data_IF_104692641939
#
_entry.id   IF_104692641939
#
_cell.length_a   1.000
_cell.length_b   1.000
_cell.length_c   1.000
_cell.angle_alpha   90.00
_cell.angle_beta   90.00
_cell.angle_gamma   90.00
#
_symmetry.space_group_name_H-M   'P 1'
#
loop_
_entity.id
_entity.type
_entity.pdbx_description
1 polymer ?
#
# COMPACT_ATOMS: atom_id res chain seq x y z
N UNK A 1 -17.75 -0.62 5.90
CA UNK A 1 -17.27 -1.20 7.88
C UNK A 1 -16.21 -0.11 8.05
N UNK A 2 -16.06 0.52 9.39
CA UNK A 2 -15.16 1.09 10.10
C UNK A 2 -14.65 0.01 10.90
N UNK A 3 -13.32 -0.42 11.43
CA UNK A 3 -12.70 -1.12 12.11
C UNK A 3 -11.50 -0.89 12.40
N UNK A 4 -11.51 -0.58 14.04
CA UNK A 4 -10.27 -0.18 14.97
C UNK A 4 -10.03 -1.44 15.81
N UNK A 5 -8.16 -1.13 15.65
CA UNK A 5 -7.73 -1.67 17.03
C UNK A 5 -7.18 -1.11 17.66
N UNK A 6 -7.38 -0.64 19.52
CA UNK A 6 -7.21 0.43 20.24
C UNK A 6 -6.37 -0.72 21.47
N UNK A 7 -5.53 -0.22 21.85
CA UNK A 7 -4.88 -1.24 22.74
C UNK A 7 -4.77 0.43 23.73
N UNK A 8 -4.89 0.09 24.98
CA UNK A 8 -5.26 1.45 26.52
C UNK A 8 -4.26 0.04 28.08
N UNK A 9 -3.30 0.60 28.16
CA UNK A 9 -2.56 -0.13 29.27
C UNK A 9 -3.84 0.80 30.87
N UNK A 10 -4.27 1.43 30.67
CA UNK A 10 -5.27 2.27 31.96
C UNK A 10 -6.56 1.57 32.38
N UNK A 11 -7.06 0.55 31.86
CA UNK A 11 -8.16 -0.39 32.17
C UNK A 11 -9.10 -0.36 30.78
N UNK A 12 -10.57 -0.66 30.97
CA UNK A 12 -11.62 -1.50 29.54
C UNK A 12 -12.09 0.04 28.86
N UNK A 13 -11.81 0.00 27.79
CA UNK A 13 -12.58 1.45 26.84
C UNK A 13 -13.95 1.55 27.19
N UNK A 14 -14.25 2.63 27.85
CA UNK A 14 -15.57 3.29 28.05
C UNK A 14 -16.27 3.51 27.02
N UNK A 15 -15.74 4.22 26.07
CA UNK A 15 -16.57 4.84 24.74
C UNK A 15 -15.37 4.83 23.67
N UNK A 16 -16.09 4.40 22.14
CA UNK A 16 -14.88 4.76 21.49
C UNK A 16 -16.02 5.19 19.78
N UNK A 17 -15.79 6.33 19.63
CA UNK A 17 -16.21 7.01 18.31
C UNK A 17 -15.64 7.23 17.16
N UNK A 18 -15.66 7.16 15.81
CA UNK A 18 -15.57 7.65 14.71
C UNK A 18 -15.93 9.08 14.36
N UNK A 19 -15.29 9.82 13.51
CA UNK A 19 -15.80 10.93 12.65
C UNK A 19 -15.24 11.11 11.18
N UNK A 20 -15.93 11.31 10.45
CA UNK A 20 -15.16 11.42 9.19
C UNK A 20 -15.13 13.07 8.42
N UNK A 21 -14.13 13.44 8.30
CA UNK A 21 -13.93 15.00 8.10
C UNK A 21 -14.44 15.53 9.12
N UNK A 22 -15.46 16.88 9.07
CA UNK A 22 -16.48 17.56 10.10
C UNK A 22 -17.60 16.66 10.48
N UNK A 23 -17.87 15.89 9.44
CA UNK A 23 -19.12 15.30 9.78
C UNK A 23 -19.53 14.67 11.26
N UNK A 24 -20.73 13.75 11.37
CA UNK A 24 -21.08 13.30 12.27
C UNK A 24 -20.41 12.68 13.09
N UNK A 25 -20.48 12.47 14.41
CA UNK A 25 -19.55 11.74 15.60
C UNK A 25 -20.31 10.49 15.57
N UNK A 26 -19.86 9.12 15.39
CA UNK A 26 -20.61 7.86 15.61
C UNK A 26 -19.97 7.00 15.89
N UNK A 27 -20.82 7.00 17.01
CA UNK A 27 -20.56 5.26 18.30
C UNK A 27 -19.58 4.21 17.65
N UNK A 28 -19.37 3.57 18.44
CA UNK A 28 -18.60 2.08 17.65
C UNK A 28 -18.86 1.30 18.95
N UNK A 29 -19.34 -0.06 18.36
CA UNK A 29 -18.97 -1.26 19.25
C UNK A 29 -18.20 -1.47 19.37
N UNK A 30 -17.57 -1.68 20.66
CA UNK A 30 -16.39 -1.96 21.40
C UNK A 30 -16.64 -3.73 21.81
N UNK A 31 -15.82 -4.49 21.45
CA UNK A 31 -15.56 -5.77 21.16
C UNK A 31 -14.31 -6.21 22.26
N UNK A 32 -14.60 -6.30 23.88
CA UNK A 32 -13.38 -6.84 24.48
C UNK A 32 -12.31 -7.44 24.18
N UNK A 33 -11.05 -7.99 24.09
CA UNK A 33 -10.20 -8.77 24.19
C UNK A 33 -9.06 -8.50 25.15
N UNK A 34 -8.08 -9.57 25.11
CA UNK A 34 -7.23 -9.67 26.37
C UNK A 34 -6.49 -8.54 26.37
N UNK A 35 -5.71 -7.81 24.95
CA UNK A 35 -4.79 -7.04 25.02
C UNK A 35 -5.15 -5.60 23.61
N UNK A 36 -6.14 -5.90 22.90
CA UNK A 36 -6.34 -5.25 22.06
C UNK A 36 -7.64 -5.48 21.70
N UNK A 37 -8.74 -3.96 21.65
CA UNK A 37 -10.05 -3.59 21.85
C UNK A 37 -10.36 -3.65 20.38
N UNK A 38 -11.45 -4.73 19.70
CA UNK A 38 -12.12 -4.21 18.41
C UNK A 38 -12.99 -2.90 18.28
N UNK A 39 -13.10 -2.13 18.26
CA UNK A 39 -13.85 -1.59 17.78
C UNK A 39 -14.54 -1.12 16.26
N UNK A 40 -15.86 -1.79 16.29
CA UNK A 40 -16.90 -1.97 14.67
C UNK A 40 -17.47 -0.67 14.40
N UNK A 41 -17.78 -0.17 13.61
CA UNK A 41 -19.28 0.55 13.21
C UNK A 41 -19.64 0.44 11.72
N UNK A 42 -20.64 0.35 11.32
CA UNK A 42 -21.18 0.46 9.99
C UNK A 42 -20.69 1.73 9.36
N UNK A 43 -20.20 1.92 8.09
CA UNK A 43 -20.11 3.57 7.48
C UNK A 43 -20.51 3.00 5.98
N UNK A 44 -22.10 4.16 6.39
CA UNK A 44 -22.29 4.16 5.09
C UNK A 44 -21.81 4.87 4.04
N UNK A 45 -20.84 3.93 3.53
CA UNK A 45 -20.07 4.89 2.11
C UNK A 45 -20.85 5.48 1.10
N UNK A 46 -22.16 5.15 0.84
CA UNK A 46 -22.69 5.78 0.18
C UNK A 46 -23.65 7.23 0.30
N UNK A 47 -23.01 7.68 1.68
CA UNK A 47 -23.04 8.96 1.39
C UNK A 47 -21.95 10.26 1.39
N UNK A 48 -20.50 9.22 1.71
CA UNK A 48 -19.33 10.08 1.38
C UNK A 48 -19.33 10.26 -0.43
N UNK A 49 -18.47 11.00 -0.73
CA UNK A 49 -18.12 11.32 -1.94
C UNK A 49 -16.93 11.01 -2.54
N UNK A 50 -16.55 10.20 -3.58
CA UNK A 50 -15.39 10.15 -3.86
C UNK A 50 -14.11 10.60 -3.32
N UNK A 51 -13.28 10.38 -3.16
CA UNK A 51 -12.00 11.49 -2.75
C UNK A 51 -11.59 11.16 -1.29
N UNK A 52 -10.92 11.72 -1.10
CA UNK A 52 -9.72 11.77 0.29
C UNK A 52 -10.80 12.14 1.42
N UNK A 53 -10.47 11.39 2.65
CA UNK A 53 -11.06 11.85 3.78
C UNK A 53 -10.12 12.02 5.16
N UNK A 54 -10.63 12.44 5.96
CA UNK A 54 -10.35 12.29 7.14
C UNK A 54 -11.00 11.34 8.31
N UNK A 55 -10.25 10.08 8.32
CA UNK A 55 -11.07 9.42 9.50
C UNK A 55 -10.09 9.76 10.84
N UNK A 56 -10.93 10.17 11.73
CA UNK A 56 -10.64 10.26 13.21
C UNK A 56 -11.30 9.40 14.10
N UNK A 57 -10.68 8.59 14.76
CA UNK A 57 -11.32 7.39 16.09
C UNK A 57 -10.37 7.99 16.98
N UNK A 58 -11.54 8.19 18.08
CA UNK A 58 -11.47 8.69 19.18
C UNK A 58 -11.93 7.68 20.31
N UNK A 59 -11.25 7.60 21.20
CA UNK A 59 -11.27 6.45 22.65
C UNK A 59 -11.09 7.23 23.55
N UNK A 60 -11.95 6.73 24.80
CA UNK A 60 -11.88 7.02 26.03
C UNK A 60 -11.90 5.75 27.14
N UNK A 61 -10.66 6.00 27.95
CA UNK A 61 -10.63 5.14 28.90
C UNK A 61 -10.39 5.78 30.17
N UNK A 62 -9.98 5.10 31.83
CA UNK A 62 -10.11 5.99 32.95
C UNK A 62 -9.43 7.39 33.17
N UNK A 63 -8.20 7.19 31.78
CA UNK A 63 -7.02 8.09 32.11
C UNK A 63 -7.67 9.59 31.26
N UNK A 64 -8.15 9.56 30.35
CA UNK A 64 -9.04 10.15 29.39
C UNK A 64 -9.42 9.68 28.34
N UNK A 65 -9.44 10.91 27.55
CA UNK A 65 -9.46 10.73 25.87
C UNK A 65 -8.49 10.56 24.73
N UNK A 66 -8.27 9.82 23.69
CA UNK A 66 -7.19 9.92 22.72
C UNK A 66 -7.46 9.85 21.82
N UNK A 67 -7.25 10.18 20.74
CA UNK A 67 -7.31 9.85 18.87
C UNK A 67 -6.48 9.66 18.23
N UNK A 68 -6.59 9.24 17.14
CA UNK A 68 -5.92 8.99 16.00
C UNK A 68 -6.65 9.17 14.62
N UNK A 69 -6.07 10.40 13.62
CA UNK A 69 -6.54 10.37 12.67
C UNK A 69 -5.99 9.79 11.56
N UNK A 70 -6.29 9.50 10.27
CA UNK A 70 -5.66 8.85 9.27
C UNK A 70 -6.66 9.31 7.88
N UNK A 71 -5.78 9.28 7.00
CA UNK A 71 -6.27 9.79 5.53
C UNK A 71 -7.18 8.30 4.91
N UNK A 72 -8.21 8.23 4.36
CA UNK A 72 -8.57 7.42 4.06
C UNK A 72 -9.23 7.71 2.35
N UNK A 73 -9.16 6.59 1.08
CA UNK A 73 -9.37 7.06 0.14
C UNK A 73 -11.37 6.30 -0.13
N UNK A 74 -12.23 7.51 -0.48
CA UNK A 74 -13.58 6.62 -1.11
C UNK A 74 -13.13 6.27 -2.37
N UNK A 75 -12.93 5.14 -3.34
CA UNK A 75 -13.54 5.41 -4.84
C UNK A 75 -14.42 4.14 -5.36
N UNK A 76 -14.83 4.41 -6.26
CA UNK A 76 -15.58 3.23 -7.20
C UNK A 76 -14.95 2.21 -8.11
N UNK A 77 -13.72 2.95 -8.30
CA UNK A 77 -12.69 2.35 -9.59
C UNK A 77 -11.79 0.91 -8.53
N UNK A 78 -11.99 0.21 -8.89
CA UNK A 78 -10.81 -1.14 -8.17
C UNK A 78 -9.38 -0.60 -8.67
N UNK A 79 -9.04 0.30 -9.79
CA UNK A 79 -7.84 0.40 -10.08
C UNK A 79 -7.43 1.99 -9.72
N UNK A 80 -6.30 1.74 -9.17
CA UNK A 80 -5.52 3.17 -8.79
C UNK A 80 -4.79 3.94 -9.67
N UNK A 81 -4.20 5.08 -9.99
CA UNK A 81 -3.58 5.83 -10.08
C UNK A 81 -1.97 5.39 -9.58
N UNK A 82 -1.15 5.53 -10.15
CA UNK A 82 0.05 5.09 -10.09
C UNK A 82 0.68 6.26 -9.76
N UNK A 83 0.49 7.80 -10.01
CA UNK A 83 1.41 9.11 -9.50
C UNK A 83 0.15 9.17 -8.09
N UNK A 84 -0.94 8.15 -7.65
CA UNK A 84 -1.64 9.09 -6.41
C UNK A 84 -0.70 8.13 -5.16
N UNK A 85 -0.27 7.29 -5.23
CA UNK A 85 -0.02 6.27 -4.26
C UNK A 85 1.10 6.85 -3.43
N UNK A 86 2.36 7.01 -4.43
CA UNK A 86 3.31 7.89 -3.27
C UNK A 86 2.96 8.62 -2.28
N UNK A 87 2.05 10.26 -3.21
CA UNK A 87 1.51 11.49 -2.27
C UNK A 87 0.87 10.84 -1.12
N UNK A 88 0.17 9.72 -0.91
CA UNK A 88 -1.31 9.84 -0.17
C UNK A 88 -0.72 7.70 0.42
N UNK A 89 1.27 7.69 0.39
CA UNK A 89 1.18 6.42 0.71
C UNK A 89 0.78 5.28 2.29
N UNK A 90 0.30 6.76 3.30
CA UNK A 90 -0.11 6.14 4.44
C UNK A 90 -1.69 5.14 4.35
N UNK A 91 -2.14 6.06 3.83
CA UNK A 91 -3.81 5.67 3.24
C UNK A 91 -3.78 4.37 2.56
N UNK A 92 -2.48 3.61 1.83
CA UNK A 92 -2.62 2.53 0.72
C UNK A 92 -1.61 1.26 1.81
N UNK A 93 -1.02 1.54 2.21
CA UNK A 93 0.21 1.30 2.86
C UNK A 93 -0.56 0.07 3.90
N UNK A 94 -0.13 -1.23 3.24
CA UNK A 94 -0.42 -2.86 3.85
C UNK A 94 -1.69 -3.43 3.14
N UNK A 95 -2.76 -2.51 1.90
CA UNK A 95 -3.62 -2.51 1.73
C UNK A 95 -3.62 -2.96 0.17
N UNK A 96 -4.31 -4.34 0.23
CA UNK A 96 -4.17 -4.94 -1.14
C UNK A 96 -4.99 -4.19 -2.25
N UNK A 97 -4.37 -3.82 -3.31
CA UNK A 97 -5.02 -3.05 -4.14
C UNK A 97 -4.52 -3.18 -5.70
N UNK A 98 -5.31 -2.80 -7.24
CA UNK A 98 -5.22 -3.05 -8.32
C UNK A 98 -4.51 -1.56 -9.07
N UNK A 99 -3.42 -1.60 -9.74
CA UNK A 99 -2.79 -1.28 -10.57
C UNK A 99 -2.83 -1.08 -11.72
N UNK A 100 -2.64 -0.11 -12.90
CA UNK A 100 -2.38 -0.21 -14.14
C UNK A 100 -1.69 0.49 -14.86
N UNK A 101 -0.43 -0.23 -15.64
CA UNK A 101 0.48 0.83 -16.30
C UNK A 101 1.04 0.28 -17.25
N UNK A 102 2.42 1.23 -17.97
CA UNK A 102 3.06 0.13 -19.17
C UNK A 102 4.43 -0.07 -18.36
N UNK A 103 5.46 -1.04 -18.55
CA UNK A 103 6.72 -1.94 -17.92
C UNK A 103 7.53 -0.42 -18.59
N UNK A 104 8.22 0.28 -18.31
CA UNK A 104 9.58 1.00 -18.60
C UNK A 104 10.66 0.46 -18.36
N UNK A 105 10.47 -0.34 -17.40
CA UNK A 105 11.88 -0.75 -16.90
C UNK A 105 11.52 -2.06 -16.34
N UNK A 106 12.20 -3.53 -17.01
CA UNK A 106 12.02 -4.64 -16.25
C UNK A 106 13.53 -5.06 -15.64
N UNK A 107 13.79 -4.89 -14.18
CA UNK A 107 14.65 -5.48 -13.69
C UNK A 107 14.77 -6.98 -13.16
N UNK A 108 15.12 -8.02 -14.27
CA UNK A 108 14.76 -9.47 -13.54
C UNK A 108 15.78 -10.39 -13.56
N UNK A 109 15.53 -11.24 -12.25
CA UNK A 109 17.16 -12.30 -12.19
C UNK A 109 16.18 -13.46 -12.29
N UNK A 110 16.11 -14.35 -13.34
CA UNK A 110 15.87 -15.97 -13.73
C UNK A 110 16.79 -16.43 -11.99
N UNK A 111 15.79 -17.30 -11.62
CA UNK A 111 16.47 -17.67 -10.47
C UNK A 111 15.72 -19.48 -10.82
N UNK A 112 16.94 -20.39 -11.73
CA UNK A 112 16.49 -21.79 -11.90
C UNK A 112 16.63 -22.64 -10.59
N UNK A 113 15.65 -23.20 -9.85
CA UNK A 113 15.77 -24.20 -8.65
C UNK A 113 15.43 -25.47 -9.20
N UNK A 114 14.34 -25.32 -10.19
CA UNK A 114 14.62 -27.61 -11.06
C UNK A 114 13.64 -27.11 -12.25
N UNK A 115 13.47 -28.33 -12.84
CA UNK A 115 13.46 -27.97 -14.21
C UNK A 115 11.39 -28.03 -14.43
N UNK A 116 11.02 -27.98 -13.17
CA UNK A 116 9.60 -27.71 -12.92
C UNK A 116 9.27 -26.47 -12.74
N UNK A 117 9.81 -25.30 -11.62
CA UNK A 117 10.16 -24.13 -11.42
C UNK A 117 11.26 -23.03 -11.45
N UNK A 118 10.66 -22.11 -12.24
CA UNK A 118 10.99 -20.82 -12.38
C UNK A 118 10.86 -19.70 -11.89
N UNK A 119 11.48 -19.29 -10.61
CA UNK A 119 11.32 -18.70 -9.74
C UNK A 119 11.37 -17.05 -10.54
N UNK A 120 11.19 -15.74 -10.64
CA UNK A 120 11.47 -14.63 -11.29
C UNK A 120 11.37 -13.87 -9.80
N UNK A 121 12.81 -13.18 -9.80
CA UNK A 121 12.95 -12.29 -8.74
C UNK A 121 13.36 -10.99 -9.18
N UNK A 122 12.82 -9.98 -9.05
CA UNK A 122 12.95 -8.73 -9.73
C UNK A 122 12.28 -7.87 -9.21
N UNK A 123 12.27 -6.50 -9.90
CA UNK A 123 11.61 -5.34 -9.61
C UNK A 123 11.46 -5.07 -11.05
N UNK A 124 10.13 -4.22 -11.29
CA UNK A 124 9.57 -3.46 -12.91
C UNK A 124 8.90 -2.16 -12.41
N UNK A 125 9.64 -1.14 -13.20
CA UNK A 125 9.43 0.15 -13.28
C UNK A 125 7.64 0.30 -14.22
N UNK A 126 6.86 0.89 -13.86
CA UNK A 126 5.60 0.68 -14.21
C UNK A 126 4.93 2.06 -14.26
N UNK A 127 5.00 2.65 -15.46
CA UNK A 127 4.02 4.23 -15.95
C UNK A 127 3.00 4.02 -16.27
N UNK A 128 2.00 5.03 -16.07
CA UNK A 128 0.58 5.28 -15.97
C UNK A 128 0.36 7.02 -16.54
N UNK A 129 -0.59 7.54 -17.24
CA UNK A 129 -0.33 8.88 -17.45
C UNK A 129 -0.41 10.01 -16.25
N UNK A 130 -0.52 9.16 -14.99
CA UNK A 130 -0.43 9.92 -13.87
C UNK A 130 0.85 9.77 -13.51
N UNK A 131 1.73 9.11 -13.05
CA UNK A 131 2.98 8.52 -12.60
C UNK A 131 3.67 7.40 -12.84
N UNK A 132 4.56 6.83 -11.91
CA UNK A 132 5.17 5.78 -12.52
C UNK A 132 5.10 5.28 -10.63
N UNK A 133 5.22 3.91 -10.63
CA UNK A 133 5.24 2.85 -9.63
C UNK A 133 6.73 1.82 -9.65
N UNK A 134 7.33 1.68 -8.56
CA UNK A 134 7.97 0.38 -8.33
C UNK A 134 7.44 -0.79 -7.82
N UNK A 135 7.00 -2.26 -8.71
CA UNK A 135 6.86 -3.09 -8.43
C UNK A 135 7.54 -4.11 -8.10
N UNK A 136 7.97 -4.90 -6.92
CA UNK A 136 9.17 -5.12 -6.55
C UNK A 136 8.04 -7.12 -6.80
N UNK A 137 9.40 -7.80 -7.63
CA UNK A 137 8.71 -9.28 -7.78
C UNK A 137 9.52 -10.38 -6.92
N UNK A 138 8.83 -11.17 -6.04
CA UNK A 138 9.43 -11.85 -5.25
C UNK A 138 9.53 -12.81 -3.87
N UNK A 139 9.84 -13.53 -3.78
CA UNK A 139 9.70 -14.72 -2.70
C UNK A 139 9.04 -15.91 -1.81
N UNK A 140 7.49 -15.08 -2.73
CA UNK A 140 6.12 -16.58 -2.31
C UNK A 140 5.27 -16.39 -3.79
N UNK A 141 5.03 -17.36 -4.18
CA UNK A 141 4.22 -17.58 -5.24
C UNK A 141 4.38 -17.20 -6.53
N UNK A 142 5.06 -16.25 -6.98
CA UNK A 142 5.10 -15.86 -8.27
C UNK A 142 5.03 -16.86 -9.27
N UNK A 143 4.24 -17.81 -9.50
CA UNK A 143 4.48 -18.51 -10.73
C UNK A 143 4.92 -17.83 -12.24
N UNK A 144 5.67 -18.55 -12.82
CA UNK A 144 5.91 -17.93 -14.04
C UNK A 144 4.98 -16.61 -14.45
N UNK A 145 5.81 -15.43 -14.33
CA UNK A 145 5.10 -14.14 -14.83
C UNK A 145 5.30 -14.23 -16.28
N UNK A 146 4.00 -14.37 -16.85
CA UNK A 146 4.30 -14.49 -18.45
C UNK A 146 4.74 -12.67 -18.76
N UNK A 147 6.10 -12.89 -19.52
CA UNK A 147 6.42 -12.20 -20.33
C UNK A 147 6.38 -10.53 -19.81
N UNK A 148 7.63 -9.82 -19.06
CA UNK A 148 7.69 -8.97 -18.71
C UNK A 148 8.58 -8.26 -19.62
N UNK A 149 8.64 -7.83 -20.86
CA UNK A 149 8.65 -6.96 -21.70
C UNK A 149 8.21 -5.17 -21.57
N UNK A 150 9.41 -4.62 -21.67
CA UNK A 150 9.71 -3.33 -21.93
C UNK A 150 8.51 -2.94 -23.00
N UNK A 151 7.34 -2.33 -22.42
CA UNK A 151 6.17 -1.60 -23.29
C UNK A 151 4.93 -2.18 -23.36
N UNK A 152 5.03 -3.05 -22.34
CA UNK A 152 3.73 -3.97 -22.17
C UNK A 152 2.83 -3.43 -21.48
N UNK A 153 1.38 -3.59 -21.19
CA UNK A 153 0.67 -2.96 -20.30
C UNK A 153 0.39 -4.01 -19.17
N UNK A 154 0.81 -3.76 -18.01
CA UNK A 154 -0.32 -4.49 -17.18
C UNK A 154 -1.40 -4.07 -16.23
N UNK A 155 -1.48 -5.28 -15.24
CA UNK A 155 -2.79 -5.08 -14.46
C UNK A 155 -1.87 -6.05 -13.69
N UNK A 156 -1.90 -5.26 -12.25
CA UNK A 156 -0.99 -6.11 -11.26
C UNK A 156 -2.23 -5.55 -9.92
N UNK A 157 -1.73 -6.95 -9.12
CA UNK A 157 -2.58 -6.43 -7.60
C UNK A 157 -1.53 -6.32 -6.60
N UNK A 158 -1.20 -5.17 -5.95
CA UNK A 158 -0.15 -4.92 -5.09
C UNK A 158 -0.51 -4.83 -3.53
N UNK A 159 0.39 -4.29 -2.83
CA UNK A 159 0.67 -3.99 -1.62
C UNK A 159 1.30 -3.16 -1.67
N UNK A 160 1.42 -1.75 -1.63
CA UNK A 160 2.32 -0.81 -0.71
C UNK A 160 2.86 -1.06 0.50
N UNK A 161 4.34 -1.02 0.37
CA UNK A 161 5.38 -1.47 1.93
C UNK A 161 6.28 -0.18 1.60
N UNK A 162 6.94 -0.36 3.02
CA UNK A 162 8.01 0.45 3.08
C UNK A 162 9.04 -0.11 3.16
N UNK A 163 10.14 -0.03 3.11
CA UNK A 163 11.66 -0.80 3.40
C UNK A 163 12.21 0.21 3.61
N UNK A 164 13.14 0.05 4.88
CA UNK A 164 14.02 0.39 5.53
C UNK A 164 15.48 0.51 4.55
N UNK A 165 16.33 1.91 4.55
CA UNK A 165 17.53 2.07 4.06
C UNK A 165 18.23 0.63 3.94
N UNK A 166 18.14 1.00 5.61
CA UNK A 166 19.50 -0.02 6.35
C UNK A 166 19.15 -1.17 6.04
N UNK A 167 18.30 -1.94 6.01
CA UNK A 167 17.76 -2.95 5.38
C UNK A 167 17.92 -3.56 3.94
N UNK A 168 18.45 -2.50 2.92
CA UNK A 168 18.41 -2.73 1.82
C UNK A 168 19.87 -3.22 1.49
N UNK A 169 20.31 -4.31 0.82
CA UNK A 169 22.12 -5.20 0.32
C UNK A 169 22.47 -3.82 -0.25
N UNK A 170 23.66 -3.59 -0.29
CA UNK A 170 24.63 -2.84 -1.60
C UNK A 170 24.36 -2.64 -2.77
N UNK A 171 24.45 -4.30 -3.18
CA UNK A 171 23.91 -4.32 -4.89
C UNK A 171 22.52 -3.62 -5.04
N UNK A 172 21.41 -3.37 -4.25
CA UNK A 172 20.63 -3.00 -4.72
C UNK A 172 20.50 -1.15 -4.51
N UNK A 173 21.19 -1.30 -3.57
CA UNK A 173 21.37 0.76 -3.31
C UNK A 173 22.16 1.18 -4.64
N UNK A 174 23.19 0.13 -5.48
CA UNK A 174 23.80 0.75 -6.74
C UNK A 174 22.87 0.46 -7.94
N UNK A 175 21.79 -0.31 -7.66
CA UNK A 175 21.13 -0.30 -8.73
C UNK A 175 20.08 0.64 -9.02
N UNK A 176 19.55 1.22 -7.25
CA UNK A 176 18.50 2.80 -7.02
C UNK A 176 19.39 3.52 -7.44
N UNK A 177 21.45 3.67 -7.48
CA UNK A 177 21.73 5.32 -7.91
C UNK A 177 21.68 5.27 -9.04
N UNK A 178 21.88 4.05 -10.06
CA UNK A 178 22.06 3.92 -11.28
C UNK A 178 20.73 4.50 -12.25
N UNK A 179 19.68 3.90 -11.31
CA UNK A 179 18.36 4.09 -11.94
C UNK A 179 17.71 5.69 -11.68
N UNK A 180 18.65 6.69 -10.92
CA UNK A 180 17.62 7.32 -9.49
C UNK A 180 17.15 8.51 -10.77
N UNK A 181 17.36 8.89 -12.02
CA UNK A 181 16.45 9.37 -12.63
C UNK A 181 15.24 8.76 -13.52
N UNK A 182 14.98 7.14 -13.39
CA UNK A 182 13.75 6.95 -13.68
C UNK A 182 13.11 6.53 -12.41
N UNK A 183 13.06 6.49 -11.32
CA UNK A 183 12.49 5.76 -10.50
C UNK A 183 11.59 6.62 -10.26
N UNK A 184 10.43 6.24 -9.56
CA UNK A 184 9.24 7.32 -9.56
C UNK A 184 8.90 8.40 -8.09
N UNK A 185 8.81 9.48 -8.65
CA UNK A 185 8.92 10.65 -7.63
C UNK A 185 8.40 10.18 -6.41
N UNK A 186 9.45 10.67 -5.48
CA UNK A 186 9.04 10.09 -3.63
C UNK A 186 9.40 8.47 -3.89
N UNK A 187 9.60 8.17 -4.36
CA UNK A 187 10.23 6.69 -4.62
C UNK A 187 11.44 6.16 -3.20
N UNK A 188 12.57 7.44 -3.18
CA UNK A 188 13.29 7.58 -2.20
C UNK A 188 12.31 8.04 -1.05
N UNK A 189 12.65 7.53 0.37
CA UNK A 189 12.12 8.50 1.58
C UNK A 189 13.67 8.68 2.12
N UNK A 190 13.72 10.41 2.06
CA UNK A 190 14.98 10.65 2.55
C UNK A 190 14.28 11.98 4.04
N UNK A 191 15.72 12.10 4.52
CA UNK A 191 15.62 12.95 5.71
C UNK A 191 16.74 13.68 5.04
N UNK A 192 16.41 14.77 4.49
CA UNK A 192 17.06 16.20 4.16
C UNK A 192 17.86 15.02 2.86
N UNK A 193 18.99 15.00 3.03
CA UNK A 193 20.10 14.17 1.73
C UNK A 193 20.13 12.83 2.22
N UNK A 194 19.76 12.72 3.59
CA UNK A 194 19.91 10.93 3.66
C UNK A 194 18.72 10.27 3.53
N UNK A 195 19.36 9.28 2.68
CA UNK A 195 17.80 8.36 2.12
C UNK A 195 17.25 7.39 3.77
N UNK A 196 16.87 7.40 4.25
CA UNK A 196 15.91 6.45 4.85
C UNK A 196 15.06 5.05 4.31
N UNK A 197 14.50 5.05 3.56
CA UNK A 197 14.10 4.18 2.96
C UNK A 197 13.47 4.41 1.56
N UNK A 198 12.73 2.97 0.75
CA UNK A 198 11.71 3.48 -0.14
C UNK A 198 10.62 2.87 -0.19
N UNK A 199 9.75 3.36 -0.56
CA UNK A 199 8.32 3.28 -1.11
C UNK A 199 8.22 1.80 -2.27
N UNK A 200 7.56 0.85 -1.98
CA UNK A 200 7.48 -0.11 -3.05
C UNK A 200 5.94 -0.57 -3.13
N UNK A 201 5.82 -1.55 -4.32
CA UNK A 201 4.56 -2.09 -4.81
C UNK A 201 4.94 -3.45 -4.29
N UNK A 202 4.52 -4.25 -3.20
CA UNK A 202 4.67 -5.72 -3.16
C UNK A 202 3.52 -6.31 -4.65
N UNK A 203 4.22 -7.15 -5.61
CA UNK A 203 3.65 -7.94 -6.63
C UNK A 203 3.15 -8.94 -5.43
N UNK A 204 1.29 -9.13 -5.79
CA UNK A 204 0.61 -10.11 -5.14
C UNK A 204 0.29 -11.36 -6.37
N UNK A 205 -0.34 -10.76 -7.42
CA UNK A 205 -1.23 -11.28 -8.66
C UNK A 205 -0.80 -10.19 -9.85
N UNK A 206 -0.85 -10.86 -10.64
CA UNK A 206 -0.69 -10.36 -12.42
C UNK A 206 -1.69 -10.76 -13.25
N UNK A 207 -2.73 -10.21 -13.62
CA UNK A 207 -3.20 -9.95 -15.02
C UNK A 207 -2.67 -10.18 -16.01
N UNK A 208 -2.33 -11.08 -16.70
CA UNK A 208 -2.58 -10.28 -18.05
C UNK A 208 -3.22 -10.24 -19.11
N UNK A 209 -3.52 -8.60 -19.61
CA UNK A 209 -4.58 -8.92 -20.46
C UNK A 209 -4.24 -8.57 -21.72
N UNK A 210 -4.36 -9.99 -21.98
CA UNK A 210 -4.32 -10.73 -23.43
C UNK A 210 -5.51 -10.21 -24.13
N UNK A 211 -5.39 -9.10 -24.84
CA UNK A 211 -5.97 -8.40 -25.97
C UNK A 211 -6.38 -9.71 -26.89
N UNK A 212 -7.11 -10.20 -26.79
CA UNK A 212 -8.16 -10.28 -27.97
C UNK A 212 -8.24 -9.32 -29.20
N UNK A 213 -7.86 -9.52 -30.49
CA UNK A 213 -8.18 -8.63 -31.67
C UNK A 213 -9.72 -9.47 -31.81
#
# INVERSE_FOLDING_TARGET
MVTAQIYTQYGPLEEVRYQIDQGGIIPMEIRKEKLWNTATAMWDSTQAKAGYHILMVQARDKEGVFSKQMEVKVCKDEILALGEIIPHFNSYQGHIMKVKGKIKVALVEELYTSEKSTFINGALIVKDETGSGMILIGEYNTQCLPDLERGKIITAKVIPIKYLWKSIERKHKIYIALYTFKLPRGFIIRDRFKPKGVHLLWLIDYENVTGKM
#
